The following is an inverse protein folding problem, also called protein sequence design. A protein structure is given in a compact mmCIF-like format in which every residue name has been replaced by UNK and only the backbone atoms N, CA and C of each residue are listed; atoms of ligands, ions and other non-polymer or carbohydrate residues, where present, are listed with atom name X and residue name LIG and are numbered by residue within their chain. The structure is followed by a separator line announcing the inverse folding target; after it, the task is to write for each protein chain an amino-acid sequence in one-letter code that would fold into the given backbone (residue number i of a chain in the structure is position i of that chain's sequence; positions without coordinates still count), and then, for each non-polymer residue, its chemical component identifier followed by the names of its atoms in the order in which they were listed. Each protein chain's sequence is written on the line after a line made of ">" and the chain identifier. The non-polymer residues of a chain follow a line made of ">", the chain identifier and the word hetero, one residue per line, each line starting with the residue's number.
data_IF_244249626812
#
_entry.id   IF_244249626812
#
_cell.length_a   1.000
_cell.length_b   1.000
_cell.length_c   1.000
_cell.angle_alpha   90.00
_cell.angle_beta   90.00
_cell.angle_gamma   90.00
#
_symmetry.space_group_name_H-M   'P 1'
#
loop_
_entity.id
_entity.type
_entity.pdbx_description
1 polymer ?
#
# COMPACT_ATOMS: atom_id res chain seq x y z
N UNK A 1 -17.92 -32.16 -10.19
CA UNK A 1 -17.00 -31.46 -9.80
C UNK A 1 -15.89 -31.45 -10.05
N UNK A 2 -15.00 -29.88 -10.36
CA UNK A 2 -13.49 -29.69 -11.11
C UNK A 2 -13.19 -28.62 -10.60
N UNK A 3 -12.81 -28.33 -9.78
CA UNK A 3 -12.76 -26.92 -9.67
C UNK A 3 -10.84 -27.00 -9.58
N UNK A 4 -10.28 -26.36 -10.33
CA UNK A 4 -8.99 -25.96 -11.44
C UNK A 4 -8.81 -24.78 -10.23
N UNK A 5 -8.25 -24.96 -8.89
CA UNK A 5 -7.83 -23.80 -8.78
C UNK A 5 -6.23 -23.50 -8.94
N UNK A 6 -6.66 -22.41 -9.94
CA UNK A 6 -5.75 -21.54 -10.49
C UNK A 6 -4.55 -21.54 -9.91
N UNK A 7 -3.13 -21.53 -9.62
CA UNK A 7 -1.79 -21.24 -9.21
C UNK A 7 -2.07 -19.70 -9.10
N UNK A 8 -1.59 -19.28 -7.33
CA UNK A 8 -1.85 -18.45 -6.32
C UNK A 8 -0.28 -17.41 -7.24
N UNK A 9 0.27 -17.96 -8.47
CA UNK A 9 0.98 -16.77 -8.97
C UNK A 9 0.44 -16.38 -9.94
N UNK A 10 -0.60 -15.87 -10.34
CA UNK A 10 -1.07 -15.04 -10.94
C UNK A 10 -0.62 -13.87 -10.81
N UNK A 11 0.79 -13.30 -11.72
CA UNK A 11 1.04 -12.10 -11.68
C UNK A 11 0.25 -11.17 -12.24
N UNK A 12 0.00 -9.88 -11.31
CA UNK A 12 -1.01 -9.42 -11.69
C UNK A 12 -0.03 -8.53 -12.30
N UNK A 13 0.17 -8.67 -13.94
CA UNK A 13 0.52 -7.50 -14.78
C UNK A 13 0.20 -6.01 -14.33
N UNK A 14 0.71 -5.54 -13.69
CA UNK A 14 0.80 -3.86 -12.97
C UNK A 14 2.06 -3.97 -14.06
N UNK A 15 1.89 -3.44 -15.05
CA UNK A 15 3.45 -3.23 -15.56
C UNK A 15 3.91 -1.93 -15.42
N UNK A 16 3.70 -1.25 -14.01
CA UNK A 16 4.45 -0.20 -13.67
C UNK A 16 5.17 -0.26 -12.33
N UNK A 17 5.74 -1.36 -12.18
CA UNK A 17 6.81 -1.41 -11.01
C UNK A 17 7.95 -1.03 -11.55
N UNK A 18 8.08 0.14 -11.52
CA UNK A 18 9.03 0.98 -12.96
C UNK A 18 10.58 0.73 -11.78
N UNK A 19 10.50 -0.22 -10.75
CA UNK A 19 11.93 -1.06 -9.94
C UNK A 19 12.07 -2.59 -10.33
N UNK A 20 11.21 -3.03 -10.90
CA UNK A 20 11.46 -4.13 -11.22
C UNK A 20 12.22 -3.87 -12.79
N UNK A 21 13.09 -3.52 -12.91
CA UNK A 21 14.35 -2.60 -14.19
C UNK A 21 13.52 -3.85 -15.57
N UNK A 22 13.12 -3.24 -16.21
CA UNK A 22 12.44 -3.34 -17.71
C UNK A 22 13.31 -4.72 -18.18
N UNK A 23 12.29 -5.68 -18.51
CA UNK A 23 13.11 -6.62 -19.44
C UNK A 23 13.67 -6.26 -20.80
N UNK A 24 14.85 -6.39 -20.63
CA UNK A 24 15.63 -5.78 -21.41
C UNK A 24 15.28 -6.22 -22.96
N UNK A 25 14.63 -5.33 -23.90
CA UNK A 25 14.63 -5.47 -25.56
C UNK A 25 15.89 -5.43 -25.52
N UNK A 26 16.48 -6.96 -25.86
CA UNK A 26 18.03 -6.37 -26.65
C UNK A 26 17.55 -6.08 -28.15
N UNK A 27 17.72 -5.06 -28.62
CA UNK A 27 18.12 -4.27 -29.49
C UNK A 27 19.58 -4.70 -30.24
N UNK A 28 19.16 -5.69 -31.76
CA UNK A 28 20.14 -5.79 -32.31
C UNK A 28 21.28 -4.48 -32.29
N UNK A 29 22.43 -4.41 -31.55
CA UNK A 29 23.45 -3.62 -32.34
C UNK A 29 24.57 -4.50 -32.65
N UNK A 30 25.32 -3.61 -34.14
CA UNK A 30 26.06 -5.03 -34.65
C UNK A 30 27.97 -4.90 -33.77
N UNK A 31 28.12 -5.99 -33.83
CA UNK A 31 29.50 -6.20 -33.46
C UNK A 31 30.76 -5.57 -34.41
N UNK A 32 30.99 -4.19 -34.08
CA UNK A 32 32.23 -3.75 -34.58
C UNK A 32 32.41 -2.45 -33.93
N UNK A 33 33.18 -1.94 -32.90
CA UNK A 33 33.90 -0.72 -32.81
C UNK A 33 34.40 -1.01 -31.37
N UNK A 34 35.65 -1.57 -31.10
CA UNK A 34 36.64 -1.22 -30.51
C UNK A 34 36.94 0.36 -30.04
N UNK A 35 36.40 0.93 -29.19
CA UNK A 35 36.43 2.04 -28.23
C UNK A 35 35.38 3.26 -28.37
N UNK A 36 34.54 2.44 -26.94
CA UNK A 36 33.34 3.14 -26.65
C UNK A 36 33.92 3.38 -25.03
N UNK A 37 33.88 4.59 -25.05
CA UNK A 37 33.81 5.27 -23.71
C UNK A 37 32.36 5.44 -23.28
N UNK A 38 32.24 4.95 -21.78
CA UNK A 38 30.98 5.58 -20.55
C UNK A 38 29.52 5.51 -21.22
N UNK A 39 28.92 4.65 -22.00
CA UNK A 39 27.48 4.60 -22.16
C UNK A 39 26.76 3.12 -21.72
N UNK A 40 27.92 2.47 -21.32
CA UNK A 40 27.08 0.97 -20.23
C UNK A 40 26.06 1.18 -19.25
N UNK A 41 25.04 0.30 -19.20
CA UNK A 41 24.52 0.63 -17.94
C UNK A 41 25.23 0.35 -16.73
N UNK A 42 25.09 0.26 -15.57
CA UNK A 42 25.95 -0.32 -14.53
C UNK A 42 24.97 -1.73 -13.95
N UNK A 43 23.78 -2.11 -14.70
CA UNK A 43 23.49 -3.42 -14.50
C UNK A 43 23.91 -4.66 -15.45
N UNK A 44 24.83 -3.68 -16.15
CA UNK A 44 25.09 -4.93 -17.88
C UNK A 44 26.35 -5.71 -17.35
N UNK A 45 25.96 -6.80 -16.99
CA UNK A 45 26.60 -7.80 -17.02
C UNK A 45 26.49 -9.16 -17.56
N UNK A 46 27.01 -9.04 -18.57
CA UNK A 46 27.02 -9.95 -19.88
C UNK A 46 27.84 -12.06 -19.38
N UNK A 47 28.16 -12.06 -18.34
CA UNK A 47 28.70 -13.05 -18.13
C UNK A 47 28.57 -13.44 -16.30
N UNK A 48 27.85 -14.06 -15.84
CA UNK A 48 28.01 -14.32 -14.42
C UNK A 48 29.01 -14.98 -13.75
N UNK A 49 29.96 -15.22 -14.74
CA UNK A 49 31.10 -15.63 -14.00
C UNK A 49 32.71 -14.97 -14.16
N UNK A 50 32.53 -14.32 -14.95
CA UNK A 50 33.94 -13.47 -15.94
C UNK A 50 33.58 -12.09 -15.74
N UNK A 51 33.09 -11.34 -15.00
CA UNK A 51 32.76 -10.18 -14.64
C UNK A 51 34.21 -9.14 -14.09
N UNK A 52 34.42 -8.82 -14.59
CA UNK A 52 35.84 -7.69 -13.81
C UNK A 52 35.46 -7.24 -12.70
N UNK A 53 36.08 -6.95 -12.06
CA UNK A 53 36.26 -6.02 -10.30
C UNK A 53 35.65 -5.09 -10.19
N UNK A 54 35.55 -4.04 -11.21
CA UNK A 54 35.57 -2.75 -11.50
C UNK A 54 33.85 -2.39 -11.48
N UNK A 55 33.18 -3.51 -12.78
CA UNK A 55 31.91 -3.94 -13.36
C UNK A 55 31.49 -3.84 -12.53
N UNK A 56 31.82 -5.20 -11.48
CA UNK A 56 30.70 -5.76 -10.18
C UNK A 56 30.90 -4.17 -8.91
N UNK A 57 31.75 -3.71 -8.63
CA UNK A 57 31.46 -2.01 -8.04
C UNK A 57 30.75 -1.53 -8.67
N UNK A 58 30.65 -1.26 -9.66
CA UNK A 58 29.94 -0.15 -10.12
C UNK A 58 28.37 -0.67 -10.32
N UNK A 59 27.93 -1.96 -10.22
CA UNK A 59 26.63 -2.96 -10.41
C UNK A 59 26.64 -2.45 -8.67
N UNK A 60 27.03 -2.93 -8.02
CA UNK A 60 26.54 -2.65 -6.27
C UNK A 60 26.10 -1.35 -5.80
N UNK A 61 27.39 -0.84 -6.38
CA UNK A 61 27.33 0.87 -5.57
C UNK A 61 25.66 1.46 -6.32
N UNK A 62 25.55 0.78 -7.53
CA UNK A 62 24.21 1.63 -8.42
C UNK A 62 23.02 0.32 -7.64
N UNK A 63 23.24 -0.85 -7.56
CA UNK A 63 21.62 -1.31 -6.77
C UNK A 63 21.57 -0.91 -5.21
N UNK A 64 23.17 -0.39 -4.65
CA UNK A 64 22.52 0.53 -3.24
C UNK A 64 22.15 1.01 -3.19
N UNK A 65 22.17 2.25 -4.06
CA UNK A 65 21.48 3.25 -4.43
C UNK A 65 20.12 3.01 -4.93
N UNK A 66 19.66 2.47 -5.94
CA UNK A 66 18.25 1.56 -5.90
C UNK A 66 17.63 1.11 -5.15
N UNK A 67 18.19 0.69 -4.13
CA UNK A 67 17.39 0.05 -2.65
C UNK A 67 17.16 1.11 -1.67
N UNK A 68 17.98 1.86 -1.54
CA UNK A 68 18.01 3.10 -0.67
C UNK A 68 16.89 3.81 -0.91
N UNK A 69 16.36 4.05 -2.25
CA UNK A 69 15.55 4.74 -2.74
C UNK A 69 14.31 3.93 -2.87
N UNK A 70 14.08 2.72 -3.11
CA UNK A 70 13.19 2.29 -2.82
C UNK A 70 12.29 1.66 -1.63
N UNK A 71 13.40 1.51 -0.64
CA UNK A 71 13.27 2.07 1.32
C UNK A 71 12.60 3.46 1.44
N UNK A 72 13.42 4.05 1.11
CA UNK A 72 12.65 5.49 1.64
C UNK A 72 11.37 5.98 1.05
N UNK A 73 10.72 5.06 -0.42
CA UNK A 73 9.57 5.35 -0.90
C UNK A 73 8.91 4.49 0.18
N UNK A 74 8.87 2.98 0.26
CA UNK A 74 8.11 2.06 1.18
C UNK A 74 7.85 2.59 2.43
N UNK A 75 9.04 2.93 3.00
CA UNK A 75 8.55 4.03 4.38
C UNK A 75 7.63 5.38 4.40
N UNK A 76 7.93 5.62 3.23
CA UNK A 76 6.83 7.01 3.44
C UNK A 76 5.07 6.70 2.76
N UNK A 77 5.40 5.59 2.17
CA UNK A 77 3.91 5.34 1.54
C UNK A 77 3.70 4.25 2.74
N UNK A 78 4.34 3.58 3.42
CA UNK A 78 3.56 3.20 4.92
C UNK A 78 3.15 4.31 5.84
N UNK A 79 3.52 5.45 5.84
CA UNK A 79 3.43 6.44 7.00
C UNK A 79 1.96 7.09 5.86
N UNK A 80 1.91 7.64 4.97
CA UNK A 80 0.73 7.96 4.13
C UNK A 80 -0.39 6.97 4.54
N UNK A 81 -0.47 5.50 4.29
CA UNK A 81 -1.71 4.47 4.24
C UNK A 81 -2.18 4.80 5.70
N UNK A 82 -0.72 4.68 6.80
CA UNK A 82 -1.25 4.99 8.29
C UNK A 82 -1.94 5.87 8.47
N UNK A 83 -1.82 7.32 8.15
CA UNK A 83 -2.27 8.94 8.25
C UNK A 83 -3.81 8.11 7.52
N UNK A 84 -3.83 7.99 5.90
CA UNK A 84 -5.16 7.55 5.71
C UNK A 84 -5.82 6.68 6.12
N UNK A 85 -5.76 5.93 6.98
CA UNK A 85 -6.58 4.79 7.82
C UNK A 85 -7.24 5.46 8.92
N UNK A 86 -6.06 6.38 10.00
CA UNK A 86 -6.56 6.86 10.95
C UNK A 86 -7.84 7.91 10.77
N UNK A 87 -7.61 8.84 9.44
CA UNK A 87 -8.41 9.54 9.08
C UNK A 87 -9.95 9.23 8.77
N UNK A 88 -9.81 7.92 7.86
CA UNK A 88 -11.09 7.33 7.60
C UNK A 88 -11.62 7.01 8.91
N UNK A 89 -11.13 6.41 10.04
CA UNK A 89 -11.53 5.95 11.38
C UNK A 89 -12.12 6.86 11.76
N UNK A 90 -11.79 8.06 12.48
CA UNK A 90 -12.24 9.43 12.18
C UNK A 90 -13.70 10.03 11.39
N UNK A 91 -13.68 10.08 10.03
CA UNK A 91 -14.92 10.01 9.67
C UNK A 91 -15.87 9.19 9.98
N UNK A 92 -15.46 7.92 9.83
CA UNK A 92 -16.62 6.65 10.76
C UNK A 92 -17.23 7.38 11.87
N UNK A 93 -16.14 7.44 12.51
CA UNK A 93 -17.16 8.21 14.03
C UNK A 93 -17.99 8.96 13.95
N UNK A 94 -17.18 9.90 13.27
CA UNK A 94 -18.67 11.39 13.36
C UNK A 94 -19.23 10.88 12.12
N UNK A 95 -19.69 10.19 11.33
CA UNK A 95 -20.70 9.99 10.88
C UNK A 95 -21.60 9.26 11.23
N UNK A 96 -21.52 8.25 11.93
CA UNK A 96 -21.44 7.22 13.20
C UNK A 96 -22.39 7.85 14.46
N UNK A 97 -22.24 9.03 14.88
CA UNK A 97 -22.39 10.07 16.05
C UNK A 97 -23.39 10.75 15.40
N UNK A 98 -23.39 11.35 14.29
CA UNK A 98 -24.69 12.04 13.61
C UNK A 98 -25.72 11.21 13.26
N UNK A 99 -25.44 10.32 13.09
CA UNK A 99 -26.55 9.18 12.39
C UNK A 99 -27.47 8.94 13.83
N UNK A 100 -26.51 8.55 14.77
CA UNK A 100 -27.07 8.18 16.12
C UNK A 100 -27.94 9.33 16.89
N UNK A 101 -26.96 10.40 16.92
CA UNK A 101 -28.04 11.71 17.16
C UNK A 101 -29.46 12.40 16.63
N UNK A 102 -29.52 11.49 14.85
CA UNK A 102 -30.71 11.63 14.19
C UNK A 102 -31.83 10.54 14.72
N UNK A 103 -30.95 9.21 14.99
CA UNK A 103 -31.92 8.20 15.54
C UNK A 103 -32.28 9.22 17.09
N UNK A 104 -32.01 9.27 17.76
CA UNK A 104 -31.92 9.75 19.41
C UNK A 104 -32.95 10.81 19.23
N UNK A 105 -32.74 12.09 18.26
CA UNK A 105 -33.89 13.23 17.78
C UNK A 105 -35.40 12.49 17.40
N UNK A 106 -35.29 11.79 16.45
CA UNK A 106 -36.96 10.88 16.07
C UNK A 106 -37.01 10.15 17.37
N UNK A 107 -36.51 9.38 18.21
CA UNK A 107 -36.57 8.78 19.18
C UNK A 107 -37.85 9.05 20.36
N UNK A 108 -36.98 10.86 20.79
CA UNK A 108 -37.92 11.42 21.67
C UNK A 108 -38.67 12.22 21.38
N UNK A 109 -38.97 12.30 19.49
CA UNK A 109 -40.14 12.58 19.03
C UNK A 109 -41.65 12.19 19.24
N UNK A 110 -41.03 10.72 19.30
CA UNK A 110 -41.98 9.76 19.28
C UNK A 110 -42.74 9.20 20.98
N UNK A 111 -41.43 9.53 22.03
CA UNK A 111 -41.40 9.10 23.14
C UNK A 111 -42.00 10.01 24.53
N UNK A 112 -42.20 11.26 23.51
CA UNK A 112 -43.37 12.50 24.52
C UNK A 112 -44.17 12.18 25.14
N UNK A 113 -44.29 10.71 25.13
CA UNK A 113 -45.30 10.26 26.44
C UNK A 113 -45.31 9.49 27.76
N UNK A 114 -43.86 8.81 27.77
CA UNK A 114 -43.65 7.98 28.98
C UNK A 114 -42.19 7.72 29.09
N UNK A 115 -42.10 7.96 30.04
CA UNK A 115 -40.43 7.83 31.35
C UNK A 115 -39.61 6.93 31.48
N UNK A 116 -40.17 6.04 29.94
CA UNK A 116 -38.83 4.90 30.38
C UNK A 116 -37.76 5.03 29.33
N UNK A 117 -37.52 6.31 28.64
CA UNK A 117 -36.38 6.68 27.73
C UNK A 117 -35.50 7.01 28.26
N UNK A 118 -34.56 7.10 29.43
CA UNK A 118 -33.67 7.56 30.10
C UNK A 118 -32.52 6.10 30.18
N UNK A 119 -33.37 4.82 30.44
CA UNK A 119 -32.57 3.72 30.47
C UNK A 119 -32.10 2.97 28.89
N UNK A 120 -33.02 3.32 27.95
CA UNK A 120 -32.61 3.08 26.55
C UNK A 120 -31.53 4.17 25.98
N UNK A 121 -31.59 5.18 26.34
CA UNK A 121 -30.58 6.56 26.49
C UNK A 121 -28.85 5.90 26.82
N UNK A 122 -29.19 5.07 28.08
CA UNK A 122 -27.78 4.63 28.55
C UNK A 122 -27.20 3.88 28.13
N UNK A 123 -28.13 2.78 27.42
CA UNK A 123 -27.29 1.41 26.84
C UNK A 123 -27.32 1.66 25.37
N UNK A 124 -27.72 2.90 24.69
CA UNK A 124 -27.72 2.87 23.31
C UNK A 124 -26.08 3.48 23.38
N UNK A 125 -25.58 4.44 24.12
CA UNK A 125 -24.99 5.47 24.58
C UNK A 125 -23.44 4.79 24.65
N UNK A 126 -23.39 3.85 25.81
CA UNK A 126 -23.20 2.77 26.34
C UNK A 126 -22.29 1.53 25.00
N UNK A 127 -23.59 1.19 23.90
CA UNK A 127 -22.98 0.09 22.68
C UNK A 127 -22.44 1.34 22.05
N UNK A 128 -22.53 2.54 21.39
CA UNK A 128 -21.29 3.11 21.36
C UNK A 128 -20.58 3.52 21.37
N UNK A 129 -20.23 4.00 22.83
CA UNK A 129 -18.80 3.93 23.49
C UNK A 129 -18.24 2.67 23.14
N UNK A 130 -18.66 1.50 23.36
CA UNK A 130 -17.89 0.12 23.33
C UNK A 130 -17.67 -0.44 22.18
N UNK A 131 -18.38 0.18 20.98
CA UNK A 131 -18.34 -0.33 19.49
C UNK A 131 -16.88 0.49 18.93
N UNK A 132 -17.28 1.99 19.62
CA UNK A 132 -15.65 2.50 19.31
C UNK A 132 -14.47 2.28 20.33
N UNK A 133 -14.70 1.82 21.41
CA UNK A 133 -13.58 1.22 22.32
C UNK A 133 -12.64 -0.11 21.48
N UNK A 134 -13.48 -0.85 20.90
CA UNK A 134 -13.08 -2.01 20.45
C UNK A 134 -12.46 -1.83 18.75
N UNK A 135 -12.49 -1.21 18.51
CA UNK A 135 -11.87 -0.24 16.81
C UNK A 135 -10.75 0.25 17.36
N UNK A 136 -10.05 0.72 18.52
CA UNK A 136 -8.76 1.13 18.69
C UNK A 136 -7.92 -0.41 18.90
#
# INVERSE_FOLDING_TARGET
>A
MSFFKGSPYRRHSNDNDVEAGGSRSVGNFNEDDEDSSSYGSPFDITSTKNASIARLRRWRQAALVLNASRRFRYTLDLKRQEEKTQLMRKVRAHVEAIRAANLFKAAGERANGTSTCLLSCALFIAVIVLSNLKAT
#
